data_IF_675865770155
#
_entry.id   IF_675865770155
#
_cell.length_a   1.000
_cell.length_b   1.000
_cell.length_c   1.000
_cell.angle_alpha   90.00
_cell.angle_beta   90.00
_cell.angle_gamma   90.00
#
_symmetry.space_group_name_H-M   'P 1'
#
loop_
_entity.id
_entity.type
_entity.pdbx_description
1 polymer ?
#
# COMPACT_ATOMS: atom_id res chain seq x y z
N UNK A 1 -7.29 2.68 -44.44
CA UNK A 1 -6.19 2.07 -43.39
C UNK A 1 -7.04 2.03 -42.08
N UNK A 2 -7.45 0.71 -41.09
CA UNK A 2 -8.15 0.55 -40.12
C UNK A 2 -7.31 1.15 -38.85
N UNK A 3 -7.97 2.03 -37.96
CA UNK A 3 -7.46 2.00 -37.11
C UNK A 3 -7.57 1.25 -36.15
N UNK A 4 -6.53 0.43 -36.04
CA UNK A 4 -6.80 -0.65 -35.19
C UNK A 4 -6.83 0.05 -33.64
N UNK A 5 -7.88 0.03 -32.72
CA UNK A 5 -8.01 0.58 -31.46
C UNK A 5 -7.18 -0.48 -29.99
N UNK A 6 -6.12 -0.01 -30.27
CA UNK A 6 -5.59 -0.99 -29.27
C UNK A 6 -5.82 -0.94 -27.75
N UNK A 7 -7.40 -1.74 -27.51
CA UNK A 7 -8.26 -1.81 -26.14
C UNK A 7 -6.71 -2.64 -25.04
N UNK A 8 -6.41 -1.60 -24.14
CA UNK A 8 -5.43 -2.17 -23.13
C UNK A 8 -6.57 -2.67 -21.99
N UNK A 9 -6.86 -4.01 -22.94
CA UNK A 9 -7.26 -4.89 -21.46
C UNK A 9 -6.62 -4.61 -20.14
N UNK A 10 -7.09 -3.76 -19.51
CA UNK A 10 -6.59 -4.10 -17.80
C UNK A 10 -7.14 -5.67 -17.82
N UNK A 11 -6.31 -6.20 -17.70
CA UNK A 11 -6.88 -7.70 -17.14
C UNK A 11 -6.60 -6.99 -15.28
N UNK A 12 -7.86 -7.14 -14.69
CA UNK A 12 -8.00 -6.74 -12.73
C UNK A 12 -7.46 -8.20 -12.64
N UNK A 13 -5.96 -8.16 -12.21
CA UNK A 13 -5.37 -9.68 -11.77
C UNK A 13 -5.79 -9.32 -9.93
N UNK A 14 -5.86 -10.08 -9.74
CA UNK A 14 -6.34 -10.55 -8.35
C UNK A 14 -5.38 -9.58 -7.15
N UNK A 15 -6.25 -8.65 -6.27
CA UNK A 15 -5.49 -8.43 -5.18
C UNK A 15 -6.05 -8.66 -3.91
N UNK A 16 -5.79 -8.66 -2.84
CA UNK A 16 -6.09 -8.73 -1.64
C UNK A 16 -6.85 -7.53 -0.99
N UNK A 17 -7.85 -7.66 -0.08
CA UNK A 17 -8.00 -6.26 0.16
C UNK A 17 -8.30 -6.15 1.84
N UNK A 18 -8.42 -5.34 2.01
CA UNK A 18 -8.46 -4.97 3.92
C UNK A 18 -9.29 -3.65 3.77
N UNK A 19 -10.62 -3.46 4.58
CA UNK A 19 -11.48 -2.56 4.85
C UNK A 19 -11.45 -1.89 6.04
N UNK A 20 -12.37 -0.97 6.20
CA UNK A 20 -12.12 -0.34 7.44
C UNK A 20 -13.43 -0.84 8.24
N UNK A 21 -13.78 -0.50 9.71
CA UNK A 21 -14.40 -1.28 10.87
C UNK A 21 -15.62 -0.57 10.28
N UNK A 22 -16.82 -2.02 9.77
CA UNK A 22 -17.76 -1.87 9.75
C UNK A 22 -19.15 -1.94 11.08
N UNK A 23 -20.17 -1.91 10.66
CA UNK A 23 -21.12 -1.75 11.12
C UNK A 23 -21.70 -3.07 10.71
N UNK A 24 -22.01 -4.12 11.72
CA UNK A 24 -22.08 -5.80 10.93
C UNK A 24 -23.73 -6.14 11.38
N UNK A 25 -24.31 -6.56 10.84
CA UNK A 25 -25.64 -7.41 11.22
C UNK A 25 -25.60 -8.69 11.11
N UNK A 26 -25.62 -9.68 12.63
CA UNK A 26 -25.59 -11.10 12.70
C UNK A 26 -26.86 -11.61 12.94
N UNK A 27 -27.48 -12.17 11.47
CA UNK A 27 -28.34 -13.43 11.86
C UNK A 27 -28.35 -14.88 11.17
N UNK A 28 -28.67 -15.74 11.58
CA UNK A 28 -28.57 -17.17 11.68
C UNK A 28 -27.12 -18.11 11.24
N UNK A 29 -26.45 -17.12 11.76
CA UNK A 29 -24.71 -17.66 11.60
C UNK A 29 -23.93 -17.10 11.05
N UNK A 30 -24.65 -16.03 9.98
CA UNK A 30 -23.87 -15.16 9.44
C UNK A 30 -23.60 -13.69 9.24
N UNK A 31 -22.58 -13.01 9.46
CA UNK A 31 -22.68 -11.83 9.31
C UNK A 31 -22.64 -11.18 8.02
N UNK A 32 -23.16 -9.73 8.30
CA UNK A 32 -23.19 -8.93 6.64
C UNK A 32 -23.05 -7.51 7.21
N UNK A 33 -22.31 -6.83 6.10
CA UNK A 33 -22.24 -5.21 6.71
C UNK A 33 -24.04 -4.79 6.52
N UNK A 34 -24.17 -4.00 7.48
CA UNK A 34 -24.88 -2.98 7.60
C UNK A 34 -25.14 -1.95 6.58
N UNK A 35 -26.66 -2.14 5.44
CA UNK A 35 -26.77 -1.09 4.93
C UNK A 35 -26.26 0.63 5.13
N UNK A 36 -27.00 0.82 6.58
CA UNK A 36 -26.55 2.31 7.12
C UNK A 36 -27.00 1.70 8.67
N UNK A 37 -26.01 2.57 9.35
CA UNK A 37 -26.43 2.83 10.88
C UNK A 37 -27.46 3.62 11.28
N UNK A 38 -28.38 4.03 11.89
CA UNK A 38 -29.54 4.64 11.95
C UNK A 38 -28.93 6.30 12.57
N UNK A 39 -27.75 6.21 13.72
CA UNK A 39 -27.27 7.05 14.70
C UNK A 39 -26.15 7.14 15.06
N UNK A 40 -25.05 6.08 14.46
CA UNK A 40 -23.31 6.19 14.81
C UNK A 40 -22.72 6.68 13.71
N UNK A 41 -22.26 7.94 13.58
CA UNK A 41 -21.65 8.26 12.93
C UNK A 41 -20.06 8.41 12.83
N UNK A 42 -19.08 7.48 11.82
CA UNK A 42 -18.16 7.46 11.90
C UNK A 42 -17.13 9.76 11.88
N UNK A 43 -16.86 9.55 12.58
CA UNK A 43 -16.29 11.30 12.80
C UNK A 43 -15.15 11.03 11.94
N UNK A 44 -13.96 10.41 12.53
CA UNK A 44 -12.66 10.03 11.43
C UNK A 44 -12.27 9.12 11.35
N UNK A 45 -11.48 8.53 10.41
CA UNK A 45 -10.21 7.10 10.10
C UNK A 45 -8.84 8.07 10.00
N UNK A 46 -8.23 7.05 10.31
CA UNK A 46 -6.58 7.53 10.61
C UNK A 46 -5.61 6.30 10.14
N UNK A 47 -5.82 5.97 8.64
CA UNK A 47 -4.92 4.48 8.56
C UNK A 47 -3.66 4.79 8.64
N UNK A 48 -2.19 4.62 9.31
CA UNK A 48 -1.26 4.16 8.90
C UNK A 48 -0.83 2.75 8.22
N UNK A 49 0.00 2.77 7.18
CA UNK A 49 0.72 1.67 6.36
C UNK A 49 1.86 1.87 6.57
N UNK A 50 2.52 0.14 6.81
CA UNK A 50 3.97 0.82 6.93
C UNK A 50 4.54 -0.40 6.32
N UNK A 51 5.18 0.15 5.14
CA UNK A 51 6.10 -1.13 3.98
C UNK A 51 7.19 -1.05 4.29
N UNK A 52 7.77 -0.73 5.45
CA UNK A 52 9.11 -0.94 6.22
C UNK A 52 9.93 -2.20 5.49
N UNK A 53 9.05 -2.89 5.92
CA UNK A 53 9.67 -4.55 5.87
C UNK A 53 9.03 -5.29 4.34
N UNK A 54 10.64 -5.90 3.76
CA UNK A 54 9.76 -6.50 2.39
C UNK A 54 9.33 -7.64 2.45
N UNK A 55 9.15 -8.52 3.41
CA UNK A 55 7.88 -9.41 3.60
C UNK A 55 6.49 -9.96 3.97
N UNK A 56 6.17 -8.05 4.54
CA UNK A 56 5.05 -8.22 5.12
C UNK A 56 4.84 -6.88 5.24
N UNK A 57 3.56 -6.10 5.29
CA UNK A 57 2.88 -4.11 5.47
C UNK A 57 2.45 -4.71 6.67
N UNK A 58 2.74 -3.55 7.65
CA UNK A 58 1.73 -3.33 8.69
C UNK A 58 0.59 -1.89 8.51
N UNK A 59 -0.40 -2.51 9.08
CA UNK A 59 -1.40 -1.48 9.16
C UNK A 59 -1.98 -1.18 10.71
N UNK A 60 -2.34 -0.01 11.21
CA UNK A 60 -2.79 0.92 11.93
C UNK A 60 -3.63 1.52 11.99
N UNK A 61 -5.33 1.20 11.69
CA UNK A 61 -6.39 1.96 11.72
C UNK A 61 -7.08 2.42 13.20
N UNK A 62 -7.47 3.43 13.09
CA UNK A 62 -8.06 3.95 13.92
C UNK A 62 -9.31 4.41 13.63
N UNK A 63 -10.23 4.15 14.28
CA UNK A 63 -11.40 4.93 13.79
C UNK A 63 -12.24 5.77 15.14
N UNK A 64 -13.04 6.81 15.14
CA UNK A 64 -13.43 7.85 15.77
C UNK A 64 -14.78 7.60 15.80
N UNK A 65 -15.49 7.28 16.62
CA UNK A 65 -17.21 7.25 16.35
C UNK A 65 -17.65 8.31 17.25
N UNK A 66 -19.01 8.05 17.11
CA UNK A 66 -19.99 9.56 17.73
C UNK A 66 -21.56 9.22 17.31
N UNK A 67 -22.03 8.28 18.74
CA UNK A 67 -23.45 8.10 19.17
C UNK A 67 -24.63 9.03 18.62
N UNK A 68 -24.51 9.30 18.34
CA UNK A 68 -26.07 10.57 18.60
C UNK A 68 -27.03 10.14 19.09
N UNK A 69 -27.51 8.57 19.67
CA UNK A 69 -28.76 8.30 20.11
C UNK A 69 -28.31 8.21 21.55
N UNK A 70 -29.22 7.03 21.86
CA UNK A 70 -29.39 6.76 23.71
C UNK A 70 -28.43 5.23 23.47
N UNK A 71 -27.98 4.68 24.50
CA UNK A 71 -26.63 3.50 24.62
C UNK A 71 -27.39 2.64 23.60
N UNK A 72 -26.18 2.08 22.92
CA UNK A 72 -26.37 0.84 21.38
C UNK A 72 -24.99 0.42 22.01
N UNK A 73 -25.44 -1.16 22.06
CA UNK A 73 -24.64 -2.02 21.78
C UNK A 73 -24.53 -2.72 20.31
N UNK A 74 -23.61 -3.10 19.86
CA UNK A 74 -23.62 -3.43 18.18
C UNK A 74 -22.29 -4.09 17.99
N UNK A 75 -22.55 -5.21 17.23
CA UNK A 75 -21.47 -6.12 16.59
C UNK A 75 -20.90 -4.90 15.43
N UNK A 76 -19.18 -4.88 15.45
CA UNK A 76 -18.33 -4.12 15.23
C UNK A 76 -17.42 -4.99 13.86
N UNK A 77 -16.92 -5.22 12.97
CA UNK A 77 -16.75 -6.38 11.86
C UNK A 77 -15.76 -5.87 11.25
N UNK A 78 -14.13 -6.77 11.31
CA UNK A 78 -13.09 -6.12 10.34
C UNK A 78 -13.54 -7.33 9.21
N UNK A 79 -13.39 -7.40 8.14
CA UNK A 79 -13.71 -8.87 6.97
C UNK A 79 -11.81 -9.25 7.20
N UNK A 80 -12.57 -10.49 7.06
CA UNK A 80 -10.89 -11.15 6.57
C UNK A 80 -10.31 -11.39 5.36
N UNK A 81 -11.19 -11.18 4.41
CA UNK A 81 -11.24 -11.30 2.89
C UNK A 81 -12.37 -10.45 2.58
N UNK A 82 -11.64 -9.58 1.09
CA UNK A 82 -12.76 -8.96 0.54
C UNK A 82 -12.26 -8.51 -1.01
N UNK A 83 -13.33 -8.16 -1.37
CA UNK A 83 -13.61 -8.23 -2.58
C UNK A 83 -12.84 -8.12 -3.75
N UNK A 84 -12.51 -8.77 -4.73
CA UNK A 84 -11.31 -8.63 -5.77
C UNK A 84 -10.08 -9.39 -5.63
N UNK A 85 -9.98 -10.07 -4.41
CA UNK A 85 -8.82 -11.01 -4.31
C UNK A 85 -8.88 -12.42 -5.02
N UNK A 86 -7.88 -13.05 -5.62
CA UNK A 86 -7.67 -13.99 -5.07
C UNK A 86 -7.59 -15.10 -4.32
N UNK A 87 -8.43 -16.20 -3.70
CA UNK A 87 -7.77 -16.85 -2.42
C UNK A 87 -6.80 -18.13 -2.89
N UNK A 88 -5.85 -17.14 -2.59
CA UNK A 88 -4.87 -17.74 -2.36
C UNK A 88 -3.63 -16.84 -1.62
N UNK A 89 -3.12 -16.77 -0.31
CA UNK A 89 -3.04 -18.18 0.44
C UNK A 89 -2.68 -17.65 1.96
N UNK A 90 -3.18 -17.19 2.88
CA UNK A 90 -3.05 -16.70 4.10
C UNK A 90 -4.29 -15.65 4.88
N UNK A 91 -4.59 -16.38 6.02
CA UNK A 91 -4.85 -15.30 7.53
C UNK A 91 -3.89 -14.05 7.34
N UNK A 92 -4.23 -13.02 8.52
CA UNK A 92 -3.31 -12.09 8.47
C UNK A 92 -1.76 -12.94 9.39
N UNK A 93 -0.97 -12.36 8.90
CA UNK A 93 0.26 -12.87 10.07
C UNK A 93 -0.18 -12.37 11.44
N UNK A 94 -0.22 -11.24 11.81
CA UNK A 94 -1.02 -11.03 13.22
C UNK A 94 -2.02 -9.87 12.98
N UNK A 95 -3.26 -10.25 13.71
CA UNK A 95 -4.17 -9.07 13.88
C UNK A 95 -4.51 -9.07 15.48
N UNK A 96 -4.80 -7.57 15.75
CA UNK A 96 -5.21 -7.40 17.35
C UNK A 96 -6.38 -6.66 16.65
N UNK A 97 -7.50 -6.26 17.56
CA UNK A 97 -8.74 -5.26 17.83
C UNK A 97 -8.64 -4.72 19.32
N UNK A 98 -9.18 -3.26 19.02
CA UNK A 98 -9.29 -2.83 20.64
C UNK A 98 -10.30 -1.49 20.46
N UNK A 99 -10.74 -1.31 21.40
CA UNK A 99 -12.14 -0.21 22.15
C UNK A 99 -11.61 -0.02 23.31
N UNK A 100 -11.75 1.37 23.03
CA UNK A 100 -10.83 2.83 23.70
C UNK A 100 -9.85 2.19 24.52
N UNK A 101 -8.74 1.59 23.48
CA UNK A 101 -7.46 1.31 24.04
C UNK A 101 -6.97 -0.12 24.80
N UNK A 102 -8.44 -0.47 24.72
CA UNK A 102 -8.07 -2.01 25.52
C UNK A 102 -8.23 -2.86 24.24
N UNK A 103 -7.45 -3.96 23.73
CA UNK A 103 -7.61 -4.95 23.27
C UNK A 103 -8.86 -5.85 23.43
N UNK A 104 -9.28 -6.40 23.20
CA UNK A 104 -11.11 -6.96 22.75
C UNK A 104 -10.74 -8.16 21.69
N UNK A 105 -11.41 -9.23 22.93
CA UNK A 105 -11.28 -10.68 22.34
C UNK A 105 -12.35 -10.44 21.19
N UNK A 106 -12.16 -11.57 19.91
CA UNK A 106 -12.58 -11.46 19.02
C UNK A 106 -13.47 -12.35 18.19
N UNK A 107 -14.54 -12.95 17.27
CA UNK A 107 -14.78 -14.12 16.72
C UNK A 107 -14.94 -14.05 15.73
N UNK A 108 -15.16 -15.32 15.01
CA UNK A 108 -14.90 -15.44 13.44
C UNK A 108 -16.19 -15.86 12.69
N UNK A 109 -17.17 -14.96 11.87
CA UNK A 109 -18.41 -15.01 11.36
C UNK A 109 -17.82 -15.43 10.26
N UNK A 110 -19.09 -16.15 9.17
CA UNK A 110 -19.03 -16.71 7.79
C UNK A 110 -19.70 -15.59 7.63
N UNK A 111 -19.80 -15.10 6.07
CA UNK A 111 -20.59 -14.29 5.48
C UNK A 111 -20.78 -15.09 4.32
N UNK A 112 -22.43 -15.85 4.28
CA UNK A 112 -23.38 -16.45 3.62
C UNK A 112 -22.98 -15.95 2.47
N UNK A 113 -22.79 -14.88 2.03
CA UNK A 113 -23.70 -13.87 0.74
C UNK A 113 -21.86 -13.81 0.07
N UNK A 114 -20.91 -14.00 1.07
CA UNK A 114 -19.81 -13.54 0.39
C UNK A 114 -19.29 -15.49 -0.16
N UNK A 115 -19.63 -16.30 0.60
CA UNK A 115 -19.32 -17.39 0.37
C UNK A 115 -19.41 -18.36 -1.08
N UNK A 116 -20.62 -17.74 -1.66
CA UNK A 116 -20.71 -17.79 -3.37
C UNK A 116 -19.87 -17.39 -4.17
N UNK A 117 -18.84 -16.32 -3.91
CA UNK A 117 -18.09 -15.89 -4.54
C UNK A 117 -16.44 -16.29 -4.15
N UNK A 118 -16.28 -16.30 -2.78
CA UNK A 118 -15.06 -16.49 -1.75
C UNK A 118 -15.67 -17.63 -0.78
N UNK A 119 -14.88 -19.01 -0.69
CA UNK A 119 -15.03 -19.91 0.10
C UNK A 119 -14.58 -19.54 1.47
N UNK A 120 -13.81 -18.43 1.74
CA UNK A 120 -12.91 -18.07 2.99
C UNK A 120 -13.98 -17.17 3.61
N UNK A 121 -14.76 -16.34 2.62
CA UNK A 121 -15.55 -15.16 3.44
C UNK A 121 -16.29 -15.52 4.94
N UNK A 122 -15.54 -14.12 5.45
CA UNK A 122 -15.87 -13.96 6.80
C UNK A 122 -15.41 -12.69 7.59
N UNK A 123 -15.80 -12.67 8.51
CA UNK A 123 -15.47 -11.32 9.43
C UNK A 123 -15.01 -11.56 10.58
N UNK A 124 -14.16 -10.73 11.39
CA UNK A 124 -13.64 -10.49 12.65
C UNK A 124 -14.83 -9.53 13.27
N UNK A 125 -15.64 -10.12 14.21
CA UNK A 125 -16.46 -9.62 15.00
C UNK A 125 -15.59 -9.05 16.05
N UNK A 126 -16.25 -8.01 16.82
CA UNK A 126 -16.08 -7.67 18.43
C UNK A 126 -17.36 -7.03 18.82
N UNK A 127 -18.03 -6.84 19.86
CA UNK A 127 -19.08 -6.37 20.28
C UNK A 127 -18.69 -5.18 20.75
N UNK A 128 -18.85 -3.89 20.78
CA UNK A 128 -19.02 -2.42 20.63
C UNK A 128 -19.86 -2.27 21.79
N UNK A 129 -19.84 -1.78 22.77
CA UNK A 129 -20.57 -0.65 23.59
C UNK A 129 -20.71 0.99 23.57
N UNK A 130 -21.52 1.50 22.59
CA UNK A 130 -21.31 3.23 22.34
C UNK A 130 -22.30 3.58 23.26
N UNK A 131 -21.76 4.46 24.88
CA UNK A 131 -22.65 5.21 25.67
C UNK A 131 -23.41 6.42 24.48
N UNK A 132 -24.53 6.79 25.10
CA UNK A 132 -25.14 7.94 24.55
C UNK A 132 -24.44 9.29 24.22
N UNK A 133 -24.46 9.68 23.62
CA UNK A 133 -23.91 11.30 23.14
C UNK A 133 -22.32 11.89 23.47
N UNK A 134 -21.81 10.28 23.13
CA UNK A 134 -20.16 9.82 23.49
C UNK A 134 -19.46 9.90 22.35
N UNK A 135 -18.21 9.26 22.30
CA UNK A 135 -17.21 9.37 21.69
C UNK A 135 -16.95 8.31 22.09
N UNK A 136 -16.39 7.09 20.59
CA UNK A 136 -15.78 5.45 20.72
C UNK A 136 -14.94 5.60 20.36
N UNK A 137 -13.56 5.08 20.76
CA UNK A 137 -12.96 4.81 19.37
C UNK A 137 -12.44 3.26 19.40
N UNK A 138 -12.52 2.95 18.29
CA UNK A 138 -12.17 1.60 17.99
C UNK A 138 -10.78 1.69 17.39
N UNK A 139 -9.81 0.54 17.35
CA UNK A 139 -8.89 0.00 16.05
C UNK A 139 -7.98 -1.07 16.03
N UNK A 140 -7.67 -1.31 14.74
CA UNK A 140 -7.20 -2.47 14.39
C UNK A 140 -5.99 -2.33 13.97
N UNK A 141 -4.69 -3.28 14.26
CA UNK A 141 -3.43 -3.66 13.73
C UNK A 141 -3.64 -4.79 13.02
N UNK A 142 -2.71 -4.93 11.99
CA UNK A 142 -2.39 -5.97 11.58
C UNK A 142 -1.48 -6.33 10.53
N UNK A 143 -1.06 -7.13 10.54
CA UNK A 143 0.09 -7.79 9.45
C UNK A 143 -0.72 -8.41 8.24
N UNK A 144 -0.04 -8.40 7.16
CA UNK A 144 -0.49 -9.24 6.21
C UNK A 144 0.83 -9.05 5.12
N UNK A 145 0.87 -10.48 4.19
CA UNK A 145 1.84 -10.21 3.25
C UNK A 145 0.85 -9.51 2.11
N UNK A 146 2.30 -8.79 0.97
CA UNK A 146 1.91 -8.67 -0.16
C UNK A 146 1.38 -9.10 -0.95
N UNK A 147 0.46 -8.11 -1.87
CA UNK A 147 -0.63 -9.07 -2.92
C UNK A 147 0.53 -9.06 -4.24
N UNK A 148 0.62 -9.96 -5.21
CA UNK A 148 2.14 -9.86 -6.33
C UNK A 148 0.74 -9.69 -8.08
N UNK A 149 1.70 -8.76 -8.35
CA UNK A 149 1.18 -8.11 -9.49
C UNK A 149 2.16 -8.82 -10.73
N UNK A 150 1.93 -10.20 -10.81
CA UNK A 150 2.76 -11.30 -12.05
C UNK A 150 4.66 -10.91 -11.76
N UNK A 151 4.95 -10.42 -10.47
CA UNK A 151 5.77 -10.10 -10.26
C UNK A 151 6.44 -8.55 -10.61
N UNK A 152 5.38 -7.44 -11.19
CA UNK A 152 5.94 -6.28 -11.93
C UNK A 152 5.46 -5.32 -10.77
N UNK A 153 4.55 -5.41 -9.44
CA UNK A 153 4.24 -4.92 -8.19
C UNK A 153 4.11 -5.79 -7.10
N UNK A 154 4.34 -4.91 -6.09
CA UNK A 154 3.61 -5.40 -4.70
C UNK A 154 2.29 -4.65 -4.23
N UNK A 155 1.14 -5.27 -3.86
CA UNK A 155 -0.16 -4.89 -3.90
C UNK A 155 -0.28 -4.54 -2.46
N UNK A 156 -0.43 -3.40 -1.57
CA UNK A 156 -1.73 -3.10 -0.90
C UNK A 156 -2.55 -2.40 -0.59
N UNK A 157 -3.41 -3.37 -0.12
CA UNK A 157 -5.03 -3.04 -1.00
C UNK A 157 -5.29 -2.50 0.36
N UNK A 158 -6.99 -1.87 0.53
CA UNK A 158 -7.66 -0.98 1.29
C UNK A 158 -8.60 -0.25 1.27
N UNK A 159 -9.90 -0.99 1.62
CA UNK A 159 -11.22 -0.63 1.24
C UNK A 159 -11.88 0.02 2.18
N UNK A 160 -11.87 1.11 2.46
CA UNK A 160 -12.70 1.85 3.19
C UNK A 160 -14.61 2.34 3.14
N UNK A 161 -14.69 1.83 1.42
CA UNK A 161 -16.08 1.52 1.31
C UNK A 161 -17.25 0.99 2.64
N UNK A 162 -16.68 -0.10 3.29
CA UNK A 162 -17.57 -0.31 4.43
C UNK A 162 -17.81 0.68 5.22
N UNK A 163 -17.05 1.79 5.22
CA UNK A 163 -17.47 2.73 6.42
C UNK A 163 -18.90 3.72 5.98
N UNK A 164 -19.64 3.18 4.41
CA UNK A 164 -20.77 3.31 4.30
C UNK A 164 -21.84 2.32 5.37
N UNK A 165 -21.74 1.89 6.12
CA UNK A 165 -22.53 0.78 6.84
C UNK A 165 -22.67 1.65 8.18
N UNK A 166 -22.11 3.13 8.20
CA UNK A 166 -22.36 4.21 9.19
C UNK A 166 -23.39 5.01 8.88
N UNK A 167 -23.87 5.84 10.26
CA UNK A 167 -24.84 7.13 9.89
C UNK A 167 -23.92 8.15 9.11
N UNK A 168 -24.65 8.62 7.66
CA UNK A 168 -23.76 9.49 6.94
C UNK A 168 -22.65 9.87 6.61
N UNK A 169 -21.89 10.66 6.31
CA UNK A 169 -20.34 10.28 5.63
C UNK A 169 -19.68 10.64 6.75
N UNK A 170 -18.17 9.74 5.90
CA UNK A 170 -16.86 9.80 6.95
C UNK A 170 -16.43 11.30 6.82
N UNK A 171 -16.69 12.13 8.37
CA UNK A 171 -16.07 13.52 8.16
C UNK A 171 -14.59 13.77 7.58
N UNK A 172 -13.79 12.44 8.30
CA UNK A 172 -12.34 12.44 8.09
C UNK A 172 -11.32 11.71 7.94
N UNK A 173 -10.89 11.36 7.10
CA UNK A 173 -9.89 10.08 6.39
C UNK A 173 -8.69 10.71 6.23
N UNK A 174 -7.79 10.08 7.21
CA UNK A 174 -5.94 10.18 6.82
C UNK A 174 -5.47 9.10 6.27
N UNK A 175 -4.96 9.10 5.45
CA UNK A 175 -4.11 7.72 5.01
C UNK A 175 -2.49 7.98 5.68
N UNK A 176 -1.49 7.54 5.99
CA UNK A 176 -0.06 7.72 6.05
C UNK A 176 0.41 6.61 5.45
N UNK A 177 0.78 6.51 4.65
CA UNK A 177 2.13 5.20 3.81
C UNK A 177 3.50 5.64 4.69
N UNK A 178 3.90 5.01 5.03
CA UNK A 178 5.93 5.03 5.99
C UNK A 178 6.55 3.93 5.21
N UNK A 179 7.53 4.11 4.43
CA UNK A 179 7.80 3.82 4.13
C UNK A 179 9.47 3.61 3.66
N UNK A 180 10.59 2.84 2.83
CA UNK A 180 12.08 2.86 3.27
C UNK A 180 12.44 3.12 1.75
N UNK A 181 12.67 3.82 1.23
CA UNK A 181 13.67 3.77 0.05
C UNK A 181 14.64 2.98 -0.29
N UNK A 182 15.43 2.29 0.54
CA UNK A 182 16.59 1.40 0.70
C UNK A 182 15.83 0.16 0.62
N UNK A 183 14.63 -0.72 1.05
CA UNK A 183 14.25 -1.38 1.25
C UNK A 183 13.52 -2.06 -0.03
N UNK A 184 12.36 -0.84 -0.37
CA UNK A 184 11.80 -1.06 -1.91
C UNK A 184 11.97 -0.12 -2.57
N UNK A 185 12.15 -0.64 -3.97
CA UNK A 185 12.25 0.19 -5.38
C UNK A 185 11.01 0.88 -5.43
N UNK A 186 10.79 1.65 -4.92
CA UNK A 186 9.61 2.28 -5.32
C UNK A 186 9.68 3.37 -6.66
N UNK A 187 9.22 3.17 -7.50
CA UNK A 187 9.36 3.47 -8.73
C UNK A 187 7.75 4.54 -9.16
N UNK A 188 6.69 3.68 -8.38
CA UNK A 188 5.61 4.92 -8.16
C UNK A 188 4.27 4.38 -6.82
N UNK A 189 4.16 4.65 -6.28
CA UNK A 189 3.00 4.80 -5.36
C UNK A 189 1.57 5.44 -6.08
N UNK A 190 0.76 4.78 -6.92
CA UNK A 190 -0.63 4.96 -7.18
C UNK A 190 -1.42 5.01 -6.20
N UNK A 191 -1.82 5.23 -5.28
CA UNK A 191 -3.24 4.85 -4.26
C UNK A 191 -4.54 5.42 -4.47
N UNK A 192 -4.66 6.35 -6.27
CA UNK A 192 -5.40 6.09 -6.62
C UNK A 192 -5.85 5.49 -7.16
N UNK A 193 -5.67 4.43 -7.51
CA UNK A 193 -6.20 3.17 -8.51
C UNK A 193 -7.58 2.49 -7.73
N UNK A 194 -8.45 2.41 -7.83
CA UNK A 194 -9.94 2.37 -7.87
C UNK A 194 -10.81 3.21 -6.95
N UNK A 195 -10.26 4.47 -6.91
CA UNK A 195 -10.78 5.79 -6.11
C UNK A 195 -11.82 6.29 -7.34
N UNK A 196 -12.71 6.70 -7.39
CA UNK A 196 -13.34 7.99 -8.31
C UNK A 196 -12.71 9.07 -8.13
N UNK A 197 -13.14 9.93 -9.30
CA UNK A 197 -12.54 11.18 -9.45
C UNK A 197 -12.87 12.36 -8.72
N UNK A 198 -14.49 12.28 -8.71
CA UNK A 198 -14.51 13.37 -7.55
C UNK A 198 -14.35 12.90 -6.17
N UNK A 199 -13.79 11.96 -5.58
CA UNK A 199 -12.95 12.07 -4.17
C UNK A 199 -11.81 12.13 -4.28
N UNK A 200 -10.80 12.30 -5.44
CA UNK A 200 -9.47 12.60 -5.86
C UNK A 200 -9.47 13.92 -5.83
N UNK A 201 -10.70 14.57 -6.22
CA UNK A 201 -10.19 16.82 -6.10
C UNK A 201 -10.08 16.67 -4.60
N UNK A 202 -10.19 15.88 -3.39
CA UNK A 202 -10.63 16.42 -2.14
C UNK A 202 -9.05 16.04 -1.41
N UNK A 203 -7.95 16.00 -2.17
CA UNK A 203 -7.05 14.69 -1.79
C UNK A 203 -5.84 16.49 -1.75
N UNK A 204 -5.35 16.08 -0.50
CA UNK A 204 -4.07 16.95 0.13
C UNK A 204 -3.21 16.15 0.60
N UNK A 205 -2.05 16.39 -0.72
CA UNK A 205 -0.53 15.22 -0.83
C UNK A 205 0.38 16.14 -0.02
N UNK A 206 1.05 15.56 1.34
CA UNK A 206 2.39 15.83 1.28
C UNK A 206 3.59 14.47 1.65
N UNK A 207 4.05 14.77 0.53
CA UNK A 207 5.49 13.59 0.72
C UNK A 207 6.65 14.41 1.95
N UNK A 208 7.07 13.87 2.53
CA UNK A 208 8.11 13.76 3.72
C UNK A 208 9.55 12.83 3.43
N UNK A 209 10.52 12.73 3.42
CA UNK A 209 11.15 11.57 3.28
C UNK A 209 11.11 10.67 4.40
N UNK A 210 10.70 9.74 3.44
CA UNK A 210 10.10 8.23 4.19
C UNK A 210 8.52 8.10 4.40
N UNK A 211 7.32 9.25 4.03
CA UNK A 211 6.38 9.53 4.35
C UNK A 211 5.34 9.84 3.21
N UNK A 212 4.31 9.39 2.93
CA UNK A 212 3.16 10.30 1.80
C UNK A 212 2.18 10.15 3.10
N UNK A 213 1.07 11.10 2.99
CA UNK A 213 -0.17 11.34 3.73
C UNK A 213 -0.72 12.39 2.81
N UNK A 214 -1.87 11.23 2.82
CA UNK A 214 -3.67 11.93 1.61
C UNK A 214 -4.67 11.64 2.68
N UNK A 215 -5.32 13.19 3.08
CA UNK A 215 -6.25 13.68 3.57
C UNK A 215 -7.47 13.80 2.96
N UNK A 216 -8.67 13.16 3.01
CA UNK A 216 -10.03 13.33 2.55
C UNK A 216 -11.14 13.94 3.94
N UNK A 217 -11.78 14.74 3.38
CA UNK A 217 -12.98 14.88 4.14
C UNK A 217 -14.40 15.27 3.24
N UNK A 218 -15.27 15.13 4.57
CA UNK A 218 -16.76 15.05 4.48
C UNK A 218 -17.48 14.70 2.76
N UNK A 219 -16.73 13.27 2.83
CA UNK A 219 -17.32 12.18 2.22
C UNK A 219 -17.98 10.98 2.11
N UNK A 220 -19.14 11.02 1.10
CA UNK A 220 -19.81 8.99 1.44
C UNK A 220 -18.83 7.98 0.39
N UNK A 221 -19.07 6.86 1.37
CA UNK A 221 -18.40 5.77 0.73
C UNK A 221 -19.67 5.38 -0.18
N UNK A 222 -19.16 4.39 -0.78
CA UNK A 222 -19.55 3.20 -1.41
C UNK A 222 -18.93 2.21 -1.22
N UNK A 223 -19.95 1.17 -1.06
CA UNK A 223 -19.62 -0.42 -0.20
C UNK A 223 -18.45 -0.60 -1.23
N UNK A 224 -17.97 -0.49 -2.24
CA UNK A 224 -17.30 -0.79 -3.00
C UNK A 224 -15.72 0.23 -3.43
N UNK A 225 -16.05 1.32 -2.76
CA UNK A 225 -14.78 1.89 -2.60
C UNK A 225 -13.48 1.40 -2.23
N UNK A 226 -12.57 1.64 -2.44
CA UNK A 226 -10.86 1.33 -2.51
C UNK A 226 -9.95 1.88 -2.91
N UNK A 227 -8.90 1.77 -2.26
CA UNK A 227 -7.18 2.43 -2.54
C UNK A 227 -6.86 1.44 -2.95
N UNK A 228 -5.80 1.10 -3.87
CA UNK A 228 -4.54 0.14 -3.77
C UNK A 228 -2.86 1.09 -3.85
N UNK A 229 -2.57 0.68 -3.10
CA UNK A 229 -0.63 1.02 -3.27
C UNK A 229 -0.13 0.05 -4.02
N UNK A 230 -0.22 0.70 -5.18
CA UNK A 230 0.72 -0.09 -6.50
C UNK A 230 2.59 0.39 -6.02
N UNK A 231 3.22 -1.09 -5.27
CA UNK A 231 4.39 -0.65 -5.03
C UNK A 231 5.50 -1.36 -6.28
N UNK A 232 5.59 -0.39 -7.38
CA UNK A 232 5.96 -1.34 -8.38
C UNK A 232 7.46 -1.22 -8.20
N UNK A 233 7.64 -2.85 -8.14
CA UNK A 233 8.80 -3.22 -7.89
C UNK A 233 9.41 -3.50 -9.62
N UNK A 234 9.61 -2.28 -10.44
CA UNK A 234 10.39 -2.04 -11.46
C UNK A 234 11.14 -0.81 -11.33
N UNK A 235 12.17 -1.23 -11.75
CA UNK A 235 13.20 -0.71 -11.72
C UNK A 235 14.61 -0.44 -10.99
N UNK A 236 14.75 -1.68 -10.82
CA UNK A 236 16.22 -2.25 -10.41
C UNK A 236 16.63 -3.29 -11.53
N UNK A 237 16.23 -4.54 -11.36
CA UNK A 237 17.07 -5.41 -11.91
C UNK A 237 17.60 -5.86 -13.64
N UNK A 238 15.77 -4.99 -14.21
CA UNK A 238 15.59 -5.62 -15.65
C UNK A 238 15.91 -4.05 -16.51
N UNK A 239 15.91 -3.05 -15.94
CA UNK A 239 16.20 -1.49 -16.53
C UNK A 239 17.69 -1.27 -16.18
N UNK A 240 18.57 -1.97 -15.22
CA UNK A 240 19.92 -1.72 -15.13
C UNK A 240 20.96 -2.37 -16.04
N UNK A 241 19.39 -3.25 -16.87
CA UNK A 241 20.49 -4.19 -18.33
C UNK A 241 20.98 -3.73 -19.13
N UNK A 242 19.73 -2.96 -19.69
CA UNK A 242 19.69 -2.51 -20.84
C UNK A 242 19.11 -0.90 -21.82
N UNK A 243 18.14 -0.50 -20.77
CA UNK A 243 17.86 0.57 -21.42
C UNK A 243 18.75 1.63 -20.88
N UNK A 244 18.92 2.20 -19.48
CA UNK A 244 19.63 3.30 -19.67
C UNK A 244 21.55 3.25 -19.64
N UNK A 245 21.77 1.98 -20.36
CA UNK A 245 23.24 1.90 -21.06
C UNK A 245 22.96 2.37 -22.23
N UNK A 246 21.89 2.24 -23.06
CA UNK A 246 21.78 3.02 -24.56
C UNK A 246 21.07 4.33 -24.80
N UNK A 247 20.64 4.55 -23.98
CA UNK A 247 19.53 5.79 -23.36
C UNK A 247 20.33 6.97 -22.52
N UNK A 248 20.71 8.30 -22.50
CA UNK A 248 20.87 9.01 -21.99
C UNK A 248 19.84 9.25 -20.87
N UNK A 249 20.01 9.61 -19.71
CA UNK A 249 19.55 9.56 -18.54
C UNK A 249 18.54 11.48 -18.73
N UNK A 250 17.45 11.23 -18.20
CA UNK A 250 17.01 12.68 -18.09
C UNK A 250 16.76 13.32 -16.90
N UNK A 251 16.49 14.26 -16.65
CA UNK A 251 16.09 15.00 -14.93
C UNK A 251 15.15 14.46 -14.11
N UNK A 252 13.51 14.69 -15.54
CA UNK A 252 13.12 14.07 -15.00
C UNK A 252 13.00 12.98 -15.18
N UNK A 253 13.41 11.92 -15.11
CA UNK A 253 13.69 10.78 -14.50
C UNK A 253 14.48 9.99 -13.29
N UNK A 254 14.98 11.44 -12.90
CA UNK A 254 15.80 11.19 -11.31
C UNK A 254 14.63 12.36 -10.39
N UNK A 255 13.94 12.91 -10.83
CA UNK A 255 13.02 14.13 -10.14
C UNK A 255 11.47 13.52 -10.10
N UNK A 256 11.48 12.64 -10.79
CA UNK A 256 9.71 12.56 -10.45
C UNK A 256 10.05 10.88 -9.44
N UNK A 257 10.78 9.90 -9.67
CA UNK A 257 11.43 9.65 -8.21
C UNK A 257 11.70 9.76 -6.35
N UNK A 258 12.27 11.00 -6.73
CA UNK A 258 12.64 11.72 -5.46
C UNK A 258 13.84 10.87 -4.97
N UNK A 259 14.71 9.81 -5.29
CA UNK A 259 15.60 9.02 -5.30
C UNK A 259 16.46 9.35 -3.40
N UNK A 260 16.53 8.89 -2.42
CA UNK A 260 17.57 9.17 -1.39
C UNK A 260 18.85 9.12 -1.86
N UNK A 261 19.71 9.87 -1.11
CA UNK A 261 21.05 10.33 -1.05
C UNK A 261 21.91 8.32 -1.61
N UNK A 262 21.25 7.43 -0.52
CA UNK A 262 22.04 5.84 -0.34
C UNK A 262 21.35 5.12 -1.96
N UNK A 263 20.18 5.59 -2.57
CA UNK A 263 19.16 4.95 -3.65
C UNK A 263 20.70 5.53 -4.93
N UNK A 264 20.74 6.81 -5.00
CA UNK A 264 21.71 7.08 -5.92
C UNK A 264 22.45 6.44 -6.01
N UNK A 265 23.58 6.55 -5.03
CA UNK A 265 24.62 6.41 -4.53
C UNK A 265 24.78 4.18 -4.98
N UNK A 266 23.44 3.78 -5.02
CA UNK A 266 23.63 2.22 -5.23
C UNK A 266 23.49 2.59 -7.10
N UNK A 267 22.02 3.41 -7.23
CA UNK A 267 22.29 2.86 -9.06
C UNK A 267 23.58 3.65 -9.82
N UNK A 268 24.21 4.62 -9.29
CA UNK A 268 25.67 4.69 -9.60
C UNK A 268 26.98 4.11 -9.87
N UNK A 269 26.44 3.50 -8.45
CA UNK A 269 27.64 2.14 -8.75
C UNK A 269 27.39 0.75 -9.75
N UNK A 270 25.66 0.80 -10.10
CA UNK A 270 25.22 -0.91 -10.73
C UNK A 270 26.15 -0.40 -11.74
N UNK A 271 26.06 0.83 -12.77
CA UNK A 271 27.16 0.95 -13.74
C UNK A 271 28.15 0.02 -13.97
N UNK A 272 28.96 0.20 -12.68
CA UNK A 272 30.33 -0.24 -12.44
C UNK A 272 30.32 -1.56 -12.46
N UNK A 273 29.29 -2.33 -11.23
CA UNK A 273 28.65 -3.54 -10.71
C UNK A 273 28.73 -4.61 -12.12
N UNK A 274 28.35 -4.01 -13.01
CA UNK A 274 27.75 -4.75 -14.06
C UNK A 274 29.12 -5.02 -14.61
N UNK A 275 30.13 -4.22 -15.18
CA UNK A 275 31.55 -4.71 -15.71
C UNK A 275 32.60 -5.35 -13.95
N UNK A 276 31.63 -5.73 -13.44
CA UNK A 276 32.46 -6.58 -12.24
C UNK A 276 33.51 -5.74 -11.53
N UNK A 277 33.37 -4.78 -11.25
CA UNK A 277 33.64 -3.62 -9.97
C UNK A 277 33.80 -4.16 -8.73
N UNK A 278 34.64 -4.57 -8.30
CA UNK A 278 34.95 -5.19 -6.98
C UNK A 278 34.82 -3.87 -6.10
N UNK A 279 34.22 -3.88 -4.76
CA UNK A 279 34.61 -3.08 -4.25
C UNK A 279 34.77 -2.64 -3.19
N UNK A 280 35.63 -1.50 -2.26
CA UNK A 280 36.32 -1.44 -1.35
C UNK A 280 35.29 -1.15 -0.06
N UNK A 281 33.98 -0.54 -0.76
CA UNK A 281 33.04 -0.06 0.40
C UNK A 281 32.31 -1.71 0.97
N UNK A 282 32.63 -1.69 2.15
CA UNK A 282 31.76 -3.44 2.33
C UNK A 282 30.09 -3.10 2.07
N UNK A 283 29.34 -2.22 2.20
CA UNK A 283 27.87 -1.94 2.23
C UNK A 283 27.77 -1.97 0.37
N UNK A 284 28.44 -1.39 -0.34
CA UNK A 284 27.89 -1.74 -1.75
C UNK A 284 28.84 -3.36 -2.19
N UNK A 285 29.64 -3.79 -1.51
CA UNK A 285 30.25 -5.00 -2.30
C UNK A 285 28.96 -6.06 -1.48
N UNK A 286 28.52 -5.98 -0.06
CA UNK A 286 27.59 -7.18 0.32
C UNK A 286 26.12 -6.93 -0.90
N UNK A 287 25.60 -5.64 -0.94
CA UNK A 287 24.71 -5.32 -1.49
C UNK A 287 24.54 -5.91 -3.22
N UNK A 288 25.79 -6.22 -3.47
CA UNK A 288 26.19 -6.62 -5.15
C UNK A 288 26.70 -7.71 -4.93
N UNK A 289 27.06 -8.75 -3.99
CA UNK A 289 27.36 -9.80 -4.10
C UNK A 289 26.15 -10.71 -3.80
N UNK A 290 24.75 -10.11 -3.56
CA UNK A 290 23.42 -10.47 -3.30
C UNK A 290 22.75 -10.54 -4.74
N UNK A 291 23.23 -9.84 -5.42
CA UNK A 291 23.10 -9.89 -7.26
C UNK A 291 23.39 -11.45 -7.88
N UNK A 292 22.39 -12.14 -8.60
CA UNK A 292 22.59 -13.38 -9.52
C UNK A 292 23.32 -13.10 -10.62
N UNK A 293 23.11 -12.01 -11.15
CA UNK A 293 23.80 -11.44 -12.13
C UNK A 293 25.16 -10.62 -11.98
N UNK A 294 25.44 -10.01 -10.56
CA UNK A 294 27.17 -9.25 -10.11
C UNK A 294 28.40 -10.95 -10.54
N UNK A 295 29.31 -10.25 -11.23
CA UNK A 295 30.16 -11.86 -10.96
C UNK A 295 31.54 -10.47 -11.22
N UNK A 296 32.33 -10.90 -9.98
CA UNK A 296 33.81 -9.52 -9.77
C UNK A 296 34.61 -9.78 -10.69
N UNK A 297 35.19 -9.08 -11.43
CA UNK A 297 36.20 -9.07 -12.79
C UNK A 297 37.05 -8.55 -11.75
N UNK A 298 38.59 -9.43 -11.68
CA UNK A 298 39.41 -8.62 -11.19
C UNK A 298 39.87 -7.36 -11.73
N UNK A 299 39.97 -7.64 -13.28
CA UNK A 299 40.38 -7.18 -14.21
C UNK A 299 39.44 -5.57 -14.54
N UNK A 300 38.71 -5.62 -14.38
CA UNK A 300 37.50 -4.19 -14.10
C UNK A 300 38.79 -3.33 -14.10
N UNK A 301 38.07 -2.23 -15.38
CA UNK A 301 39.11 -0.72 -15.76
C UNK A 301 37.63 -0.24 -16.19
N UNK A 302 37.52 1.25 -15.61
CA UNK A 302 36.42 2.38 -16.16
C UNK A 302 36.31 2.52 -17.73
N UNK A 303 37.10 2.21 -18.39
CA UNK A 303 37.50 1.96 -19.92
C UNK A 303 36.54 1.38 -20.77
N UNK A 304 36.07 0.31 -19.86
CA UNK A 304 34.67 -1.28 -19.96
C UNK A 304 33.45 -0.25 -20.28
N UNK A 305 33.35 1.20 -19.13
CA UNK A 305 32.24 1.80 -19.66
C UNK A 305 32.01 2.58 -20.57
N UNK A 306 30.39 2.33 -21.50
CA UNK A 306 30.57 3.19 -22.78
C UNK A 306 30.06 4.76 -22.47
N UNK A 307 30.09 5.68 -23.52
CA UNK A 307 29.94 6.91 -22.91
C UNK A 307 28.57 7.47 -22.42
N UNK A 308 27.45 6.70 -22.77
CA UNK A 308 26.19 6.97 -21.78
C UNK A 308 26.11 6.51 -20.69
N UNK A 309 26.89 5.59 -20.21
CA UNK A 309 26.71 4.83 -19.21
C UNK A 309 27.76 6.11 -18.27
N UNK A 310 28.80 6.44 -18.71
CA UNK A 310 29.41 7.44 -18.36
C UNK A 310 28.88 8.78 -18.23
N UNK A 311 27.65 9.29 -19.51
CA UNK A 311 27.09 10.33 -18.99
C UNK A 311 26.11 10.46 -17.70
N UNK A 312 25.13 9.07 -17.58
CA UNK A 312 24.26 8.82 -16.72
C UNK A 312 25.05 9.08 -15.62
N UNK A 313 26.17 8.19 -14.80
CA UNK A 313 26.68 7.92 -14.09
C UNK A 313 27.21 9.84 -13.55
N UNK A 314 27.79 10.56 -14.52
CA UNK A 314 27.89 11.88 -13.81
C UNK A 314 26.48 12.59 -13.59
N UNK A 315 25.75 12.58 -13.84
CA UNK A 315 24.40 13.18 -14.13
C UNK A 315 24.11 12.60 -12.57
N UNK A 316 23.86 11.36 -12.16
CA UNK A 316 23.12 10.76 -10.71
C UNK A 316 24.28 11.33 -9.86
N UNK A 317 25.60 11.31 -10.03
CA UNK A 317 26.39 12.02 -9.71
C UNK A 317 26.18 13.64 -8.97
N UNK A 318 25.54 14.53 -10.00
CA UNK A 318 25.48 15.74 -9.87
C UNK A 318 23.97 16.04 -9.12
N UNK A 319 22.97 15.16 -9.15
CA UNK A 319 21.58 14.69 -8.21
C UNK A 319 22.44 14.68 -6.61
N UNK A 320 23.17 13.69 -6.25
CA UNK A 320 23.87 13.00 -5.27
C UNK A 320 24.34 14.52 -4.32
N UNK A 321 25.23 15.36 -5.38
CA UNK A 321 25.56 16.62 -4.89
C UNK A 321 24.82 17.80 -4.17
N UNK A 322 23.61 17.59 -5.04
CA UNK A 322 22.61 19.34 -5.01
C UNK A 322 21.51 18.25 -3.74
N UNK A 323 22.29 17.00 -3.35
CA UNK A 323 21.04 16.43 -1.98
C UNK A 323 21.60 16.70 -0.50
N UNK A 324 23.30 16.99 -0.67
CA UNK A 324 23.72 16.95 0.52
C UNK A 324 23.78 18.73 1.32
#
# INVERSE_FOLDING_TARGET
MKKSLVLFSFVLYSTICFCDDAAVHIAGGSASVLKEHNSISMISEYVTIDICNPNYYLVDAKFDFYNHSVDTTIAVGFPRTCWGADPMQGDFISFKTYVNDTEVETSVIADRDLLLSNPDGSWIIKTVEFPAKKNVNTRVVYQAEYGDSGGTALIVPYVFGTGSSWFGNIGKMTIKLIFNDNILFISNIDPFLGMKEEIKDRIIFNRNKGAMIWKLKDFEPELTDFFQILITNRFPEIMWRDEWQRNYFSEYEIDDFEYSQEKLRLIRNTFYAKHGRIFKDKELQQYFENKKWYKPNPNFSENMLNEIEISNIKKIKEFEDKLK
#
